data_IF_738798191217
#
_entry.id   IF_738798191217
#
_cell.length_a   1.000
_cell.length_b   1.000
_cell.length_c   1.000
_cell.angle_alpha   90.00
_cell.angle_beta   90.00
_cell.angle_gamma   90.00
#
_symmetry.space_group_name_H-M   'P 1'
#
loop_
_entity.id
_entity.type
_entity.pdbx_description
1 polymer ?
2 non-polymer ?
3 non-polymer ?
4 non-polymer ?
5 water ?
#
# COMPACT_ATOMS: atom_id res chain seq x y z
N UNK A 5 -29.91 27.24 -12.66
CA UNK A 5 -28.70 27.97 -12.28
C UNK A 5 -27.45 27.45 -13.02
N UNK A 6 -27.12 26.19 -12.77
CA UNK A 6 -25.96 25.59 -13.40
C UNK A 6 -26.40 24.58 -14.46
N UNK A 7 -26.00 24.80 -15.71
CA UNK A 7 -26.36 23.91 -16.80
C UNK A 7 -25.49 22.66 -16.78
N UNK A 8 -25.89 21.65 -17.55
CA UNK A 8 -25.14 20.41 -17.64
C UNK A 8 -23.75 20.70 -18.20
N UNK A 9 -23.70 21.61 -19.16
CA UNK A 9 -22.44 21.98 -19.79
C UNK A 9 -21.45 22.57 -18.78
N UNK A 10 -21.89 23.56 -18.02
CA UNK A 10 -21.03 24.19 -17.03
C UNK A 10 -20.63 23.19 -15.93
N UNK A 11 -21.59 22.40 -15.49
CA UNK A 11 -21.36 21.41 -14.44
C UNK A 11 -20.33 20.36 -14.86
N UNK A 12 -20.42 19.90 -16.10
CA UNK A 12 -19.50 18.90 -16.62
C UNK A 12 -18.06 19.41 -16.53
N UNK A 13 -17.87 20.68 -16.84
CA UNK A 13 -16.56 21.32 -16.80
C UNK A 13 -16.09 21.53 -15.37
N UNK A 14 -16.99 22.08 -14.55
CA UNK A 14 -16.72 22.36 -13.16
C UNK A 14 -16.44 21.09 -12.36
N UNK A 15 -17.13 20.00 -12.68
CA UNK A 15 -16.91 18.75 -11.96
C UNK A 15 -15.47 18.29 -12.10
N UNK A 16 -14.91 18.39 -13.32
CA UNK A 16 -13.52 17.98 -13.53
C UNK A 16 -12.57 18.87 -12.75
N UNK A 17 -12.88 20.17 -12.70
CA UNK A 17 -12.04 21.11 -11.97
C UNK A 17 -11.97 20.70 -10.49
N UNK A 18 -13.13 20.38 -9.94
CA UNK A 18 -13.24 19.99 -8.53
C UNK A 18 -12.51 18.67 -8.24
N UNK A 19 -12.72 17.67 -9.08
CA UNK A 19 -12.07 16.37 -8.88
C UNK A 19 -10.56 16.57 -8.81
N UNK A 20 -10.03 17.32 -9.77
CA UNK A 20 -8.58 17.57 -9.82
C UNK A 20 -8.07 18.28 -8.58
N UNK A 21 -8.76 19.34 -8.17
CA UNK A 21 -8.35 20.10 -6.99
C UNK A 21 -8.49 19.25 -5.72
N UNK A 22 -9.64 18.62 -5.56
CA UNK A 22 -9.90 17.77 -4.41
C UNK A 22 -8.99 16.55 -4.36
N UNK A 23 -8.69 15.97 -5.51
CA UNK A 23 -7.82 14.80 -5.53
C UNK A 23 -6.40 15.19 -5.17
N UNK A 24 -6.00 16.41 -5.52
CA UNK A 24 -4.66 16.88 -5.18
C UNK A 24 -4.59 17.03 -3.67
N UNK A 25 -5.63 17.62 -3.09
CA UNK A 25 -5.70 17.83 -1.65
C UNK A 25 -5.68 16.49 -0.92
N UNK A 26 -6.39 15.50 -1.45
CA UNK A 26 -6.40 14.18 -0.83
C UNK A 26 -5.02 13.55 -0.95
N UNK A 27 -4.36 13.75 -2.08
CA UNK A 27 -3.03 13.19 -2.25
C UNK A 27 -2.11 13.73 -1.16
N UNK A 28 -2.19 15.03 -0.90
CA UNK A 28 -1.35 15.66 0.12
C UNK A 28 -1.70 15.17 1.51
N UNK A 29 -2.99 15.11 1.80
CA UNK A 29 -3.50 14.69 3.10
C UNK A 29 -3.35 13.19 3.42
N UNK A 30 -3.71 12.34 2.46
CA UNK A 30 -3.64 10.90 2.67
C UNK A 30 -2.36 10.20 2.23
N UNK A 31 -1.77 10.65 1.13
CA UNK A 31 -0.56 10.00 0.61
C UNK A 31 0.72 10.60 1.17
N UNK A 32 0.76 11.92 1.30
CA UNK A 32 1.93 12.60 1.83
C UNK A 32 1.83 12.83 3.34
N UNK A 33 0.64 12.63 3.90
CA UNK A 33 0.42 12.85 5.32
C UNK A 33 0.82 14.29 5.66
N UNK A 34 0.51 15.20 4.75
CA UNK A 34 0.86 16.60 4.92
C UNK A 34 -0.05 17.53 4.11
N UNK A 35 -1.27 17.76 4.61
CA UNK A 35 -2.22 18.63 3.91
C UNK A 35 -1.68 20.05 3.73
N UNK A 36 -2.11 20.70 2.65
CA UNK A 36 -1.68 22.07 2.37
C UNK A 36 -2.78 23.04 2.79
N UNK A 37 -4.03 22.67 2.55
CA UNK A 37 -5.14 23.53 2.93
C UNK A 37 -5.86 23.02 4.16
N UNK A 38 -6.57 23.91 4.84
CA UNK A 38 -7.32 23.52 6.02
C UNK A 38 -8.53 22.71 5.56
N UNK A 39 -8.99 21.82 6.42
CA UNK A 39 -10.13 20.96 6.13
C UNK A 39 -11.36 21.67 5.58
N UNK A 40 -11.67 22.86 6.10
CA UNK A 40 -12.86 23.57 5.64
C UNK A 40 -12.79 23.94 4.17
N UNK A 41 -11.57 24.14 3.66
CA UNK A 41 -11.39 24.47 2.25
C UNK A 41 -11.77 23.23 1.44
N UNK A 42 -11.30 22.08 1.89
CA UNK A 42 -11.61 20.82 1.23
C UNK A 42 -13.10 20.51 1.31
N UNK A 43 -13.67 20.63 2.51
CA UNK A 43 -15.08 20.35 2.72
C UNK A 43 -16.01 21.19 1.86
N UNK A 44 -15.67 22.46 1.73
CA UNK A 44 -16.48 23.39 0.94
C UNK A 44 -16.50 22.95 -0.53
N UNK A 45 -15.33 22.61 -1.06
CA UNK A 45 -15.24 22.18 -2.45
C UNK A 45 -15.87 20.80 -2.62
N UNK A 46 -15.70 19.95 -1.62
CA UNK A 46 -16.27 18.61 -1.68
C UNK A 46 -17.80 18.70 -1.78
N UNK A 47 -18.38 19.59 -0.99
CA UNK A 47 -19.82 19.79 -0.99
C UNK A 47 -20.30 20.32 -2.35
N UNK A 48 -19.53 21.22 -2.95
CA UNK A 48 -19.91 21.75 -4.24
C UNK A 48 -19.98 20.60 -5.24
N UNK A 49 -19.00 19.71 -5.18
CA UNK A 49 -18.96 18.57 -6.09
C UNK A 49 -20.13 17.63 -5.84
N UNK A 50 -20.43 17.38 -4.57
CA UNK A 50 -21.55 16.51 -4.23
C UNK A 50 -22.83 17.11 -4.80
N UNK A 51 -22.97 18.43 -4.72
CA UNK A 51 -24.16 19.09 -5.23
C UNK A 51 -24.26 18.90 -6.74
N UNK A 52 -23.13 18.99 -7.44
CA UNK A 52 -23.13 18.81 -8.89
C UNK A 52 -23.48 17.37 -9.27
N UNK A 53 -22.87 16.43 -8.56
CA UNK A 53 -23.10 15.02 -8.84
C UNK A 53 -24.52 14.60 -8.51
N UNK A 54 -25.11 15.25 -7.51
CA UNK A 54 -26.47 14.94 -7.11
C UNK A 54 -27.45 15.41 -8.18
N UNK A 55 -27.18 16.58 -8.75
CA UNK A 55 -28.03 17.15 -9.79
C UNK A 55 -27.87 16.38 -11.09
N UNK A 56 -26.64 15.99 -11.41
CA UNK A 56 -26.36 15.24 -12.63
C UNK A 56 -25.49 14.02 -12.32
N UNK A 57 -26.12 12.93 -11.84
CA UNK A 57 -25.39 11.71 -11.50
C UNK A 57 -24.49 11.15 -12.61
N UNK A 58 -24.79 11.51 -13.86
CA UNK A 58 -24.01 11.02 -14.99
C UNK A 58 -22.57 11.57 -14.96
N UNK A 59 -22.35 12.60 -14.16
CA UNK A 59 -21.04 13.22 -14.06
C UNK A 59 -20.14 12.52 -13.05
N UNK A 60 -20.69 11.57 -12.32
CA UNK A 60 -19.92 10.83 -11.33
C UNK A 60 -18.91 9.97 -12.06
N UNK A 61 -17.65 10.04 -11.62
CA UNK A 61 -16.58 9.26 -12.24
C UNK A 61 -15.89 8.37 -11.20
N UNK A 62 -15.19 7.33 -11.64
CA UNK A 62 -14.50 6.41 -10.73
C UNK A 62 -13.43 7.11 -9.89
N UNK A 63 -12.88 8.20 -10.41
CA UNK A 63 -11.84 8.91 -9.68
C UNK A 63 -12.35 10.11 -8.89
N UNK A 64 -13.67 10.24 -8.76
CA UNK A 64 -14.23 11.34 -7.99
C UNK A 64 -14.07 10.99 -6.51
N UNK A 65 -13.58 11.93 -5.71
CA UNK A 65 -13.39 11.66 -4.28
C UNK A 65 -14.67 11.29 -3.52
N UNK A 66 -15.83 11.52 -4.13
CA UNK A 66 -17.08 11.18 -3.49
C UNK A 66 -17.29 9.67 -3.49
N UNK A 67 -16.55 8.98 -4.34
CA UNK A 67 -16.69 7.53 -4.44
C UNK A 67 -15.98 6.76 -3.32
N UNK A 68 -15.17 7.46 -2.53
CA UNK A 68 -14.44 6.86 -1.43
C UNK A 68 -15.35 6.22 -0.37
N UNK A 69 -16.60 6.67 -0.31
CA UNK A 69 -17.53 6.15 0.68
C UNK A 69 -18.06 4.76 0.33
N UNK A 70 -17.78 4.30 -0.88
CA UNK A 70 -18.24 2.98 -1.30
C UNK A 70 -19.72 2.95 -1.57
N UNK A 71 -20.29 1.76 -1.66
CA UNK A 71 -21.71 1.63 -1.91
C UNK A 71 -22.06 0.29 -2.53
N UNK A 72 -21.11 -0.28 -3.25
CA UNK A 72 -21.30 -1.56 -3.90
C UNK A 72 -21.27 -2.69 -2.89
N UNK A 73 -22.06 -3.74 -3.14
CA UNK A 73 -22.13 -4.91 -2.27
C UNK A 73 -21.94 -6.13 -3.16
N UNK A 74 -20.87 -6.88 -2.95
CA UNK A 74 -20.61 -8.06 -3.77
C UNK A 74 -21.24 -9.33 -3.20
N UNK A 75 -21.38 -10.34 -4.05
CA UNK A 75 -21.94 -11.63 -3.63
C UNK A 75 -20.78 -12.49 -3.16
N UNK A 76 -19.59 -12.13 -3.63
CA UNK A 76 -18.39 -12.85 -3.28
C UNK A 76 -17.23 -12.24 -4.07
N UNK A 77 -16.02 -12.73 -3.84
CA UNK A 77 -14.86 -12.21 -4.55
C UNK A 77 -14.46 -13.10 -5.71
N UNK A 78 -14.11 -12.48 -6.83
CA UNK A 78 -13.67 -13.21 -8.01
C UNK A 78 -12.22 -13.62 -7.73
N UNK A 79 -11.76 -14.67 -8.40
CA UNK A 79 -10.38 -15.09 -8.22
C UNK A 79 -9.50 -14.05 -8.88
N UNK A 80 -8.34 -13.78 -8.29
CA UNK A 80 -7.41 -12.80 -8.84
C UNK A 80 -6.06 -13.47 -9.04
N UNK A 81 -5.78 -13.92 -10.27
CA UNK A 81 -4.49 -14.57 -10.51
C UNK A 81 -3.31 -13.60 -10.50
N UNK A 82 -2.15 -14.13 -10.13
CA UNK A 82 -0.91 -13.36 -10.11
C UNK A 82 0.06 -14.06 -11.07
N UNK A 83 0.03 -13.67 -12.35
CA UNK A 83 0.92 -14.27 -13.34
C UNK A 83 2.36 -14.09 -12.88
N UNK A 84 2.61 -12.96 -12.23
CA UNK A 84 3.92 -12.67 -11.66
C UNK A 84 3.58 -13.06 -10.22
N UNK A 85 4.02 -14.24 -9.78
CA UNK A 85 3.73 -14.70 -8.42
C UNK A 85 4.07 -13.77 -7.27
N UNK A 86 3.24 -13.82 -6.24
CA UNK A 86 3.46 -13.02 -5.06
C UNK A 86 4.07 -13.95 -4.02
N UNK A 87 5.39 -13.99 -3.99
CA UNK A 87 6.11 -14.84 -3.06
C UNK A 87 6.01 -14.30 -1.65
N UNK A 88 6.49 -15.10 -0.70
CA UNK A 88 6.53 -14.69 0.69
C UNK A 88 8.00 -14.52 1.03
N UNK A 89 8.30 -14.11 2.25
CA UNK A 89 9.68 -13.90 2.63
C UNK A 89 10.26 -14.98 3.53
N UNK A 90 11.55 -15.24 3.35
CA UNK A 90 12.28 -16.20 4.16
C UNK A 90 12.53 -15.43 5.46
N UNK A 91 12.49 -16.13 6.59
CA UNK A 91 12.67 -15.49 7.90
C UNK A 91 14.03 -15.64 8.57
N UNK A 92 14.36 -14.63 9.38
CA UNK A 92 15.60 -14.61 10.14
C UNK A 92 15.19 -14.16 11.54
N UNK A 93 15.86 -14.69 12.57
CA UNK A 93 15.49 -14.33 13.93
C UNK A 93 16.63 -13.84 14.82
N UNK A 94 17.87 -14.14 14.41
CA UNK A 94 19.03 -13.74 15.21
C UNK A 94 20.02 -12.94 14.37
N UNK A 95 20.92 -12.25 15.05
CA UNK A 95 21.93 -11.47 14.35
C UNK A 95 22.72 -12.43 13.45
N UNK A 96 22.93 -13.65 13.93
CA UNK A 96 23.68 -14.62 13.15
C UNK A 96 22.90 -15.00 11.89
N UNK A 97 21.57 -15.02 11.97
CA UNK A 97 20.76 -15.35 10.80
C UNK A 97 20.97 -14.29 9.73
N UNK A 98 20.95 -13.03 10.14
CA UNK A 98 21.11 -11.91 9.22
C UNK A 98 22.50 -11.91 8.58
N UNK A 99 23.53 -12.19 9.39
CA UNK A 99 24.88 -12.21 8.86
C UNK A 99 25.08 -13.44 7.98
N UNK A 100 24.38 -14.53 8.33
CA UNK A 100 24.49 -15.75 7.53
C UNK A 100 23.88 -15.44 6.17
N UNK A 101 22.76 -14.72 6.18
CA UNK A 101 22.08 -14.34 4.93
C UNK A 101 23.05 -13.54 4.07
N UNK A 102 23.73 -12.59 4.69
CA UNK A 102 24.69 -11.75 3.97
C UNK A 102 25.82 -12.59 3.39
N UNK A 103 26.30 -13.58 4.14
CA UNK A 103 27.37 -14.43 3.65
C UNK A 103 26.93 -15.18 2.41
N UNK A 104 25.71 -15.73 2.43
CA UNK A 104 25.20 -16.48 1.29
C UNK A 104 25.08 -15.57 0.06
N UNK A 105 24.60 -14.35 0.29
CA UNK A 105 24.44 -13.39 -0.81
C UNK A 105 25.79 -13.06 -1.43
N UNK A 106 26.78 -12.77 -0.59
CA UNK A 106 28.10 -12.44 -1.09
C UNK A 106 28.71 -13.63 -1.82
N UNK A 107 28.51 -14.83 -1.27
CA UNK A 107 29.06 -16.03 -1.91
C UNK A 107 28.52 -16.19 -3.34
N UNK A 108 27.23 -15.90 -3.53
CA UNK A 108 26.62 -16.04 -4.84
C UNK A 108 26.96 -14.91 -5.81
N UNK A 109 26.96 -13.66 -5.33
CA UNK A 109 27.24 -12.52 -6.19
C UNK A 109 28.74 -12.33 -6.45
N UNK A 110 29.56 -12.57 -5.43
CA UNK A 110 30.99 -12.44 -5.57
C UNK A 110 31.58 -11.09 -5.23
N UNK A 111 30.86 -10.30 -4.44
CA UNK A 111 31.32 -8.97 -4.04
C UNK A 111 30.39 -8.40 -2.98
N UNK A 112 30.81 -7.34 -2.28
CA UNK A 112 29.93 -6.75 -1.26
C UNK A 112 28.65 -6.30 -1.95
N UNK A 113 27.54 -6.37 -1.24
CA UNK A 113 26.25 -6.00 -1.79
C UNK A 113 25.54 -5.00 -0.90
N UNK A 114 24.94 -3.97 -1.51
CA UNK A 114 24.19 -2.97 -0.77
C UNK A 114 22.77 -3.51 -0.53
N UNK A 115 22.17 -3.08 0.59
CA UNK A 115 20.84 -3.53 0.96
C UNK A 115 19.89 -2.37 1.25
N UNK A 116 18.67 -2.46 0.71
CA UNK A 116 17.65 -1.46 0.98
C UNK A 116 16.85 -2.07 2.14
N UNK A 117 16.82 -1.37 3.27
CA UNK A 117 16.09 -1.88 4.42
C UNK A 117 14.79 -1.14 4.64
N UNK A 118 13.74 -1.91 4.93
CA UNK A 118 12.41 -1.37 5.14
C UNK A 118 11.77 -1.99 6.38
N UNK A 119 10.79 -1.30 6.94
CA UNK A 119 10.09 -1.82 8.11
C UNK A 119 9.07 -2.84 7.58
N UNK A 120 8.90 -3.95 8.29
CA UNK A 120 7.95 -4.97 7.88
C UNK A 120 6.57 -4.60 8.45
N UNK A 121 5.74 -3.98 7.62
CA UNK A 121 4.42 -3.57 8.03
C UNK A 121 3.54 -4.78 8.30
N UNK A 122 2.90 -4.81 9.47
CA UNK A 122 2.04 -5.93 9.82
C UNK A 122 0.62 -5.70 9.31
N UNK A 123 0.31 -6.27 8.16
CA UNK A 123 -1.02 -6.12 7.58
C UNK A 123 -1.27 -7.21 6.58
N UNK A 124 -1.93 -6.86 5.48
CA UNK A 124 -2.24 -7.81 4.42
C UNK A 124 -1.48 -7.38 3.17
N UNK A 125 -0.89 -8.34 2.46
CA UNK A 125 -0.14 -8.02 1.25
C UNK A 125 -1.12 -7.86 0.08
N UNK A 126 -0.96 -6.78 -0.70
CA UNK A 126 -1.85 -6.53 -1.82
C UNK A 126 -1.10 -6.18 -3.10
N UNK A 127 -1.82 -6.26 -4.21
CA UNK A 127 -1.27 -5.96 -5.52
C UNK A 127 -2.24 -4.98 -6.18
N UNK A 128 -1.70 -3.95 -6.81
CA UNK A 128 -2.53 -2.94 -7.46
C UNK A 128 -2.13 -2.82 -8.94
N UNK A 129 -3.10 -2.92 -9.83
CA UNK A 129 -2.83 -2.81 -11.26
C UNK A 129 -3.49 -1.58 -11.85
N UNK A 130 -2.72 -0.82 -12.63
CA UNK A 130 -3.22 0.39 -13.27
C UNK A 130 -3.06 0.26 -14.78
N UNK A 131 -4.01 0.83 -15.50
CA UNK A 131 -3.98 0.82 -16.95
C UNK A 131 -4.15 2.25 -17.43
N UNK A 132 -3.12 2.77 -18.10
CA UNK A 132 -3.15 4.14 -18.59
C UNK A 132 -3.39 5.10 -17.43
N UNK A 133 -2.90 4.71 -16.25
CA UNK A 133 -3.05 5.54 -15.06
C UNK A 133 -4.30 5.29 -14.24
N UNK A 134 -5.22 4.49 -14.78
CA UNK A 134 -6.48 4.18 -14.09
C UNK A 134 -6.42 2.90 -13.26
N UNK A 135 -6.87 2.99 -12.01
CA UNK A 135 -6.90 1.82 -11.13
C UNK A 135 -7.90 0.81 -11.69
N UNK A 136 -7.43 -0.39 -12.01
CA UNK A 136 -8.34 -1.40 -12.58
C UNK A 136 -8.45 -2.70 -11.79
N UNK A 137 -7.48 -3.00 -10.94
CA UNK A 137 -7.57 -4.22 -10.14
C UNK A 137 -6.78 -4.16 -8.85
N UNK A 138 -7.41 -4.64 -7.79
CA UNK A 138 -6.76 -4.71 -6.49
C UNK A 138 -6.95 -6.15 -6.06
N UNK A 139 -5.89 -6.77 -5.55
CA UNK A 139 -5.99 -8.18 -5.14
C UNK A 139 -5.13 -8.53 -3.93
N UNK A 140 -5.57 -9.54 -3.19
CA UNK A 140 -4.85 -10.02 -2.02
C UNK A 140 -3.79 -11.00 -2.54
N UNK A 141 -2.77 -11.26 -1.74
CA UNK A 141 -1.72 -12.20 -2.14
C UNK A 141 -2.32 -13.60 -2.24
N UNK A 142 -3.24 -13.90 -1.33
CA UNK A 142 -3.87 -15.22 -1.33
C UNK A 142 -2.82 -16.30 -1.15
N UNK A 143 -2.82 -17.30 -2.04
CA UNK A 143 -1.86 -18.38 -1.94
C UNK A 143 -0.58 -18.13 -2.74
N UNK A 144 -0.46 -16.93 -3.29
CA UNK A 144 0.74 -16.61 -4.06
C UNK A 144 0.53 -16.55 -5.55
N UNK A 145 -0.30 -17.45 -6.09
CA UNK A 145 -0.57 -17.46 -7.53
C UNK A 145 -2.03 -17.06 -7.80
N UNK A 146 -2.87 -17.18 -6.78
CA UNK A 146 -4.27 -16.80 -6.89
C UNK A 146 -4.74 -16.19 -5.58
N UNK A 147 -5.25 -14.96 -5.67
CA UNK A 147 -5.76 -14.27 -4.49
C UNK A 147 -7.20 -13.91 -4.73
N UNK A 148 -7.70 -12.94 -3.98
CA UNK A 148 -9.08 -12.48 -4.13
C UNK A 148 -9.10 -11.11 -4.77
N UNK A 149 -10.06 -10.89 -5.66
CA UNK A 149 -10.20 -9.61 -6.33
C UNK A 149 -10.97 -8.67 -5.40
N UNK A 150 -10.24 -7.80 -4.70
CA UNK A 150 -10.86 -6.86 -3.77
C UNK A 150 -10.78 -5.43 -4.28
N UNK A 151 -10.86 -5.27 -5.60
CA UNK A 151 -10.81 -3.97 -6.24
C UNK A 151 -11.78 -2.96 -5.62
N UNK A 152 -13.05 -3.34 -5.53
CA UNK A 152 -14.08 -2.44 -4.99
C UNK A 152 -13.79 -1.98 -3.57
N UNK A 153 -13.29 -2.88 -2.73
CA UNK A 153 -12.96 -2.52 -1.36
C UNK A 153 -11.80 -1.53 -1.33
N UNK A 154 -10.80 -1.76 -2.17
CA UNK A 154 -9.63 -0.89 -2.20
C UNK A 154 -9.94 0.52 -2.74
N UNK A 155 -11.06 0.67 -3.44
CA UNK A 155 -11.43 1.98 -3.94
C UNK A 155 -11.75 2.88 -2.75
N UNK A 156 -12.08 2.27 -1.62
CA UNK A 156 -12.42 3.06 -0.44
C UNK A 156 -11.24 3.39 0.46
N UNK A 157 -10.09 2.78 0.21
CA UNK A 157 -8.90 3.04 1.02
C UNK A 157 -8.34 4.36 0.51
N UNK A 158 -8.51 5.40 1.32
CA UNK A 158 -8.13 6.76 0.98
C UNK A 158 -6.75 7.00 0.37
N UNK A 159 -5.75 6.22 0.75
CA UNK A 159 -4.41 6.43 0.22
C UNK A 159 -4.15 5.79 -1.15
N UNK A 160 -5.10 4.98 -1.63
CA UNK A 160 -4.97 4.33 -2.92
C UNK A 160 -5.46 5.27 -4.04
N UNK A 161 -4.56 5.68 -4.94
CA UNK A 161 -4.96 6.57 -6.03
C UNK A 161 -5.85 5.89 -7.07
N UNK A 162 -6.89 6.60 -7.51
CA UNK A 162 -7.77 6.07 -8.53
C UNK A 162 -7.22 6.43 -9.90
N UNK A 163 -6.42 7.49 -9.95
CA UNK A 163 -5.77 7.91 -11.19
C UNK A 163 -4.35 8.36 -10.84
N UNK A 164 -3.35 7.74 -11.47
CA UNK A 164 -1.95 8.08 -11.21
C UNK A 164 -1.54 9.46 -11.72
N UNK A 165 -0.36 9.90 -11.32
CA UNK A 165 0.16 11.20 -11.74
C UNK A 165 0.52 11.19 -13.22
N UNK A 166 0.76 10.00 -13.75
CA UNK A 166 1.10 9.80 -15.16
C UNK A 166 0.25 8.63 -15.67
N UNK A 167 -0.27 8.73 -16.89
CA UNK A 167 -1.11 7.67 -17.46
C UNK A 167 -0.33 6.41 -17.83
N UNK A 168 0.36 5.82 -16.85
CA UNK A 168 1.15 4.63 -17.12
C UNK A 168 0.46 3.34 -16.69
N UNK A 169 0.90 2.23 -17.27
CA UNK A 169 0.33 0.93 -16.96
C UNK A 169 1.36 0.13 -16.18
N UNK A 170 1.04 -0.16 -14.93
CA UNK A 170 1.95 -0.89 -14.06
C UNK A 170 1.21 -1.69 -13.00
N UNK A 171 1.93 -2.60 -12.35
CA UNK A 171 1.36 -3.37 -11.25
C UNK A 171 2.35 -3.22 -10.10
N UNK A 172 1.84 -2.77 -8.96
CA UNK A 172 2.69 -2.57 -7.81
C UNK A 172 2.15 -3.34 -6.63
N UNK A 173 3.01 -3.58 -5.63
CA UNK A 173 2.59 -4.33 -4.47
C UNK A 173 3.01 -3.65 -3.18
N UNK A 174 2.21 -3.85 -2.14
CA UNK A 174 2.51 -3.24 -0.87
C UNK A 174 1.67 -3.85 0.21
N UNK A 175 1.58 -3.15 1.33
CA UNK A 175 0.81 -3.63 2.46
C UNK A 175 -0.40 -2.74 2.72
N UNK A 176 -1.53 -3.37 3.03
CA UNK A 176 -2.72 -2.63 3.39
C UNK A 176 -2.83 -2.95 4.88
N UNK A 177 -2.96 -1.92 5.71
CA UNK A 177 -3.01 -2.15 7.16
C UNK A 177 -3.95 -1.18 7.86
N UNK A 178 -4.14 -1.41 9.16
CA UNK A 178 -5.00 -0.56 9.97
C UNK A 178 -4.14 0.10 11.05
N UNK A 179 -4.08 1.44 11.08
CA UNK A 179 -3.28 2.16 12.08
C UNK A 179 -3.73 1.79 13.50
N UNK A 180 -2.81 1.84 14.46
CA UNK A 180 -3.13 1.50 15.85
C UNK A 180 -4.38 2.22 16.33
N UNK A 181 -4.43 3.54 16.11
CA UNK A 181 -5.55 4.37 16.52
C UNK A 181 -6.89 3.81 16.04
N UNK A 182 -6.96 3.50 14.74
CA UNK A 182 -8.18 2.96 14.16
C UNK A 182 -8.50 1.56 14.66
N UNK A 183 -7.46 0.78 14.95
CA UNK A 183 -7.63 -0.57 15.46
C UNK A 183 -8.30 -0.49 16.83
N UNK A 184 -7.83 0.44 17.66
CA UNK A 184 -8.40 0.63 18.98
C UNK A 184 -9.86 1.07 18.90
N UNK A 185 -10.11 2.12 18.12
CA UNK A 185 -11.48 2.63 17.99
C UNK A 185 -12.44 1.54 17.50
N UNK A 186 -11.98 0.76 16.53
CA UNK A 186 -12.80 -0.31 15.96
C UNK A 186 -13.18 -1.38 16.99
N UNK A 187 -12.20 -1.85 17.77
CA UNK A 187 -12.48 -2.87 18.77
C UNK A 187 -13.47 -2.36 19.82
N UNK A 188 -13.35 -1.08 20.17
CA UNK A 188 -14.25 -0.47 21.15
C UNK A 188 -15.66 -0.50 20.57
N UNK A 189 -15.77 -0.22 19.27
CA UNK A 189 -17.05 -0.23 18.59
C UNK A 189 -17.63 -1.64 18.57
N UNK A 190 -16.77 -2.64 18.33
CA UNK A 190 -17.23 -4.03 18.32
C UNK A 190 -17.64 -4.46 19.72
N UNK A 191 -16.93 -3.98 20.73
CA UNK A 191 -17.29 -4.32 22.12
C UNK A 191 -18.67 -3.74 22.41
N UNK A 192 -18.92 -2.54 21.90
CA UNK A 192 -20.19 -1.86 22.10
C UNK A 192 -21.35 -2.59 21.44
N UNK A 193 -21.06 -3.26 20.32
CA UNK A 193 -22.09 -3.98 19.59
C UNK A 193 -22.12 -5.48 19.86
N UNK A 194 -21.49 -5.90 20.94
CA UNK A 194 -21.49 -7.31 21.30
C UNK A 194 -20.75 -8.23 20.34
N UNK A 195 -19.79 -7.68 19.61
CA UNK A 195 -19.01 -8.47 18.66
C UNK A 195 -17.67 -8.88 19.24
N UNK A 196 -17.07 -9.92 18.65
CA UNK A 196 -15.76 -10.39 19.08
C UNK A 196 -14.75 -9.39 18.52
N UNK A 197 -13.83 -8.95 19.36
CA UNK A 197 -12.82 -7.99 18.93
C UNK A 197 -11.78 -8.69 18.06
N UNK A 198 -10.98 -7.90 17.35
CA UNK A 198 -9.91 -8.47 16.53
C UNK A 198 -8.68 -8.59 17.43
N UNK A 199 -8.00 -9.73 17.35
CA UNK A 199 -6.81 -9.98 18.18
C UNK A 199 -5.69 -8.98 17.95
N UNK A 200 -5.55 -8.51 16.72
CA UNK A 200 -4.51 -7.55 16.38
C UNK A 200 -4.87 -6.80 15.09
N UNK A 201 -4.17 -5.69 14.80
CA UNK A 201 -4.45 -4.92 13.59
C UNK A 201 -4.33 -5.75 12.30
N UNK A 202 -3.47 -6.76 12.30
CA UNK A 202 -3.31 -7.59 11.12
C UNK A 202 -4.64 -8.30 10.84
N UNK A 203 -5.21 -8.93 11.85
CA UNK A 203 -6.49 -9.63 11.69
C UNK A 203 -7.61 -8.65 11.38
N UNK A 204 -7.50 -7.44 11.92
CA UNK A 204 -8.51 -6.41 11.70
C UNK A 204 -8.50 -6.00 10.22
N UNK A 205 -7.30 -5.86 9.66
CA UNK A 205 -7.16 -5.48 8.26
C UNK A 205 -7.68 -6.59 7.35
N UNK A 206 -7.32 -7.82 7.68
CA UNK A 206 -7.74 -8.98 6.89
C UNK A 206 -9.26 -9.13 6.91
N UNK A 207 -9.84 -9.04 8.09
CA UNK A 207 -11.28 -9.18 8.20
C UNK A 207 -11.99 -8.05 7.47
N UNK A 208 -11.44 -6.84 7.57
CA UNK A 208 -12.02 -5.68 6.90
C UNK A 208 -12.06 -5.87 5.38
N UNK A 209 -10.96 -6.35 4.81
CA UNK A 209 -10.89 -6.56 3.37
C UNK A 209 -11.70 -7.77 2.88
N UNK A 210 -12.20 -8.56 3.82
CA UNK A 210 -13.02 -9.72 3.48
C UNK A 210 -14.50 -9.32 3.44
N UNK A 211 -14.80 -8.11 3.90
CA UNK A 211 -16.17 -7.60 3.90
C UNK A 211 -16.66 -7.42 2.46
N UNK A 212 -17.89 -7.86 2.20
CA UNK A 212 -18.43 -7.75 0.85
C UNK A 212 -19.12 -6.42 0.62
N UNK A 213 -19.47 -5.72 1.71
CA UNK A 213 -20.12 -4.43 1.60
C UNK A 213 -19.06 -3.32 1.68
N UNK A 214 -18.76 -2.70 0.55
CA UNK A 214 -17.75 -1.65 0.49
C UNK A 214 -18.03 -0.47 1.44
N UNK A 215 -19.28 -0.21 1.75
CA UNK A 215 -19.63 0.89 2.64
C UNK A 215 -19.02 0.65 4.02
N UNK A 216 -18.96 -0.61 4.44
CA UNK A 216 -18.39 -0.98 5.73
C UNK A 216 -16.87 -0.82 5.67
N UNK A 217 -16.27 -1.32 4.60
CA UNK A 217 -14.82 -1.24 4.43
C UNK A 217 -14.37 0.22 4.50
N UNK A 218 -15.11 1.09 3.81
CA UNK A 218 -14.77 2.52 3.77
C UNK A 218 -14.66 3.13 5.17
N UNK A 219 -15.40 2.59 6.12
CA UNK A 219 -15.35 3.11 7.49
C UNK A 219 -14.25 2.51 8.35
N UNK A 220 -13.57 1.48 7.86
CA UNK A 220 -12.52 0.82 8.62
C UNK A 220 -11.18 1.57 8.70
N UNK A 221 -11.07 2.67 7.95
CA UNK A 221 -9.86 3.49 7.97
C UNK A 221 -8.55 2.76 7.68
N UNK A 222 -8.53 1.94 6.63
CA UNK A 222 -7.32 1.21 6.26
C UNK A 222 -6.37 2.18 5.55
N UNK A 223 -5.08 1.85 5.54
CA UNK A 223 -4.08 2.70 4.88
C UNK A 223 -3.10 1.79 4.13
N UNK A 224 -2.18 2.40 3.38
CA UNK A 224 -1.23 1.59 2.62
C UNK A 224 0.20 2.10 2.61
N UNK A 225 1.10 1.20 2.21
CA UNK A 225 2.52 1.46 2.03
C UNK A 225 2.91 0.56 0.85
N UNK A 226 3.32 1.16 -0.26
CA UNK A 226 3.71 0.39 -1.44
C UNK A 226 5.22 0.17 -1.44
N UNK A 227 5.66 -1.03 -1.78
CA UNK A 227 7.09 -1.33 -1.76
C UNK A 227 7.68 -2.19 -2.89
N UNK A 228 6.85 -2.65 -3.82
CA UNK A 228 7.39 -3.47 -4.90
C UNK A 228 6.79 -3.14 -6.26
N UNK A 229 7.66 -3.01 -7.26
CA UNK A 229 7.22 -2.77 -8.62
C UNK A 229 7.27 -4.17 -9.23
N UNK A 230 6.10 -4.74 -9.54
CA UNK A 230 6.01 -6.08 -10.12
C UNK A 230 6.06 -6.00 -11.64
N UNK A 231 5.27 -5.11 -12.21
CA UNK A 231 5.23 -4.89 -13.65
C UNK A 231 5.61 -3.42 -13.85
N UNK A 232 6.86 -3.22 -14.28
CA UNK A 232 7.44 -1.91 -14.50
C UNK A 232 6.78 -0.99 -15.53
N UNK A 233 6.26 -1.56 -16.60
CA UNK A 233 5.69 -0.70 -17.63
C UNK A 233 6.82 0.24 -18.03
N UNK A 234 6.61 1.56 -17.96
CA UNK A 234 7.64 2.55 -18.32
C UNK A 234 8.57 2.99 -17.19
N UNK A 235 8.35 2.50 -15.98
CA UNK A 235 9.20 2.88 -14.85
C UNK A 235 10.68 2.58 -15.09
N UNK A 236 11.55 3.50 -14.64
CA UNK A 236 12.98 3.38 -14.85
C UNK A 236 13.85 2.87 -13.70
N UNK A 237 13.31 2.80 -12.49
CA UNK A 237 14.08 2.34 -11.34
C UNK A 237 14.94 1.12 -11.64
N UNK A 238 16.18 1.13 -11.15
CA UNK A 238 17.09 0.01 -11.35
C UNK A 238 17.48 -0.64 -10.02
N UNK A 239 17.11 0.01 -8.92
CA UNK A 239 17.38 -0.51 -7.59
C UNK A 239 16.11 -0.36 -6.76
N UNK A 240 16.04 -1.09 -5.65
CA UNK A 240 14.87 -1.01 -4.79
C UNK A 240 14.72 0.39 -4.20
N UNK A 241 15.82 0.98 -3.75
CA UNK A 241 15.75 2.32 -3.18
C UNK A 241 15.19 3.29 -4.23
N UNK A 242 15.64 3.13 -5.46
CA UNK A 242 15.15 3.97 -6.56
C UNK A 242 13.66 3.71 -6.81
N UNK A 243 13.26 2.45 -6.66
CA UNK A 243 11.87 2.07 -6.88
C UNK A 243 10.92 2.71 -5.87
N UNK A 244 11.34 2.75 -4.61
CA UNK A 244 10.52 3.36 -3.56
C UNK A 244 10.30 4.83 -3.88
N UNK A 245 11.36 5.49 -4.34
CA UNK A 245 11.29 6.90 -4.70
C UNK A 245 10.34 7.09 -5.88
N UNK A 246 10.44 6.21 -6.87
CA UNK A 246 9.61 6.29 -8.06
C UNK A 246 8.15 5.93 -7.78
N UNK A 247 7.92 5.04 -6.82
CA UNK A 247 6.56 4.65 -6.45
C UNK A 247 5.88 5.91 -5.89
N UNK A 248 6.64 6.67 -5.12
CA UNK A 248 6.13 7.89 -4.53
C UNK A 248 5.85 8.91 -5.64
N UNK A 249 6.79 9.03 -6.57
CA UNK A 249 6.66 9.97 -7.68
C UNK A 249 5.38 9.79 -8.49
N UNK A 250 5.02 8.55 -8.77
CA UNK A 250 3.82 8.30 -9.56
C UNK A 250 2.52 8.39 -8.76
N UNK A 251 2.63 8.64 -7.45
CA UNK A 251 1.42 8.79 -6.66
C UNK A 251 1.09 7.83 -5.53
N UNK A 252 1.98 6.90 -5.21
CA UNK A 252 1.69 5.95 -4.13
C UNK A 252 2.25 6.39 -2.80
N UNK A 253 1.67 5.86 -1.72
CA UNK A 253 2.16 6.17 -0.38
C UNK A 253 3.27 5.17 -0.10
N UNK A 254 4.40 5.68 0.36
CA UNK A 254 5.55 4.84 0.68
C UNK A 254 5.98 5.11 2.11
N UNK A 255 6.64 4.12 2.72
CA UNK A 255 7.10 4.28 4.10
C UNK A 255 8.39 5.08 4.12
N UNK A 256 8.42 6.18 4.89
CA UNK A 256 9.59 7.05 4.99
C UNK A 256 10.78 6.57 5.82
N UNK A 257 10.63 5.45 6.52
CA UNK A 257 11.71 4.95 7.36
C UNK A 257 12.74 4.03 6.68
N UNK A 258 12.70 3.90 5.35
CA UNK A 258 13.65 3.02 4.68
C UNK A 258 15.04 3.63 4.64
N UNK A 259 16.05 2.78 4.49
CA UNK A 259 17.43 3.23 4.42
C UNK A 259 18.28 2.32 3.55
N UNK A 260 19.13 2.92 2.73
CA UNK A 260 20.03 2.16 1.87
C UNK A 260 21.28 1.91 2.71
N UNK A 261 21.61 0.63 2.90
CA UNK A 261 22.79 0.27 3.69
C UNK A 261 23.86 -0.36 2.83
N UNK A 262 25.10 0.11 2.98
CA UNK A 262 26.21 -0.42 2.20
C UNK A 262 26.85 -1.66 2.78
N UNK A 263 26.62 -1.91 4.07
CA UNK A 263 27.21 -3.09 4.72
C UNK A 263 26.20 -3.79 5.61
N UNK A 264 26.45 -5.07 5.89
CA UNK A 264 25.58 -5.85 6.74
C UNK A 264 25.60 -5.27 8.15
N UNK A 265 26.70 -4.61 8.49
CA UNK A 265 26.83 -4.01 9.81
C UNK A 265 25.89 -2.80 9.93
N UNK A 266 25.72 -2.07 8.82
CA UNK A 266 24.81 -0.92 8.83
C UNK A 266 23.39 -1.43 8.88
N UNK A 267 23.18 -2.61 8.29
CA UNK A 267 21.86 -3.24 8.29
C UNK A 267 21.47 -3.60 9.72
N UNK A 268 22.40 -4.17 10.47
CA UNK A 268 22.10 -4.56 11.84
C UNK A 268 21.81 -3.34 12.70
N UNK A 269 22.48 -2.23 12.43
CA UNK A 269 22.27 -1.00 13.19
C UNK A 269 20.87 -0.47 12.93
N UNK A 270 20.41 -0.63 11.69
CA UNK A 270 19.09 -0.19 11.29
C UNK A 270 18.07 -1.03 12.06
N UNK A 271 18.30 -2.33 12.10
CA UNK A 271 17.42 -3.25 12.79
C UNK A 271 17.30 -2.87 14.26
N UNK A 272 18.42 -2.55 14.91
CA UNK A 272 18.40 -2.17 16.32
C UNK A 272 17.77 -0.80 16.50
N UNK A 273 18.00 0.11 15.56
CA UNK A 273 17.44 1.45 15.64
C UNK A 273 15.92 1.41 15.70
N UNK A 274 15.32 0.70 14.76
CA UNK A 274 13.86 0.61 14.71
C UNK A 274 13.26 -0.42 15.64
N UNK A 275 14.10 -1.29 16.20
CA UNK A 275 13.61 -2.28 17.12
C UNK A 275 13.21 -1.55 18.40
N UNK A 276 13.92 -0.47 18.69
CA UNK A 276 13.64 0.34 19.88
C UNK A 276 12.69 1.49 19.62
N UNK A 277 12.46 1.80 18.34
CA UNK A 277 11.54 2.88 17.97
C UNK A 277 10.17 2.28 17.73
N UNK A 278 10.13 0.96 17.63
CA UNK A 278 8.92 0.20 17.37
C UNK A 278 7.61 0.71 17.97
N UNK A 279 7.58 0.86 19.29
CA UNK A 279 6.37 1.33 19.97
C UNK A 279 5.96 2.77 19.66
N UNK A 280 6.90 3.56 19.14
CA UNK A 280 6.61 4.96 18.83
C UNK A 280 5.89 5.16 17.50
N UNK A 281 5.85 4.12 16.68
CA UNK A 281 5.19 4.20 15.37
C UNK A 281 3.68 4.09 15.45
N UNK A 282 2.95 4.81 14.58
CA UNK A 282 1.49 4.79 14.56
C UNK A 282 0.92 3.48 13.99
N UNK A 283 1.81 2.60 13.53
CA UNK A 283 1.41 1.32 12.97
C UNK A 283 2.29 0.20 13.50
N UNK A 284 1.74 -1.00 13.56
CA UNK A 284 2.49 -2.14 14.04
C UNK A 284 3.38 -2.74 12.96
N UNK A 285 4.54 -3.25 13.37
CA UNK A 285 5.50 -3.89 12.48
C UNK A 285 6.00 -5.14 13.18
N UNK A 286 6.14 -6.23 12.45
CA UNK A 286 6.61 -7.47 13.05
C UNK A 286 8.07 -7.74 12.73
N UNK A 287 8.76 -6.74 12.19
CA UNK A 287 10.15 -6.92 11.86
C UNK A 287 10.74 -5.93 10.87
N UNK A 288 11.79 -6.37 10.18
CA UNK A 288 12.49 -5.57 9.19
C UNK A 288 12.72 -6.42 7.95
N UNK A 289 12.56 -5.83 6.78
CA UNK A 289 12.79 -6.55 5.54
C UNK A 289 14.09 -6.03 4.92
N UNK A 290 15.03 -6.93 4.68
CA UNK A 290 16.32 -6.61 4.11
C UNK A 290 16.36 -7.09 2.65
N UNK A 291 16.48 -6.16 1.71
CA UNK A 291 16.49 -6.50 0.29
C UNK A 291 17.75 -6.11 -0.45
N UNK A 292 18.24 -7.00 -1.32
CA UNK A 292 19.40 -6.71 -2.14
C UNK A 292 18.93 -5.53 -2.98
N UNK A 293 19.66 -4.41 -2.92
CA UNK A 293 19.25 -3.21 -3.63
C UNK A 293 19.24 -3.25 -5.16
N UNK A 294 20.32 -3.72 -5.77
CA UNK A 294 20.40 -3.76 -7.23
C UNK A 294 19.47 -4.81 -7.84
N UNK A 295 18.60 -4.40 -8.77
CA UNK A 295 17.69 -5.36 -9.38
C UNK A 295 18.45 -6.40 -10.19
N UNK A 296 19.59 -5.98 -10.76
CA UNK A 296 20.41 -6.88 -11.55
C UNK A 296 20.86 -8.04 -10.65
N UNK A 297 21.22 -7.72 -9.42
CA UNK A 297 21.68 -8.73 -8.47
C UNK A 297 20.52 -9.57 -7.92
N UNK A 298 19.34 -8.96 -7.79
CA UNK A 298 18.18 -9.70 -7.31
C UNK A 298 17.88 -10.78 -8.35
N UNK A 299 17.96 -10.39 -9.61
CA UNK A 299 17.69 -11.32 -10.71
C UNK A 299 18.67 -12.48 -10.73
N UNK A 300 19.92 -12.19 -10.39
CA UNK A 300 20.95 -13.23 -10.37
C UNK A 300 20.67 -14.24 -9.26
N UNK A 301 20.23 -13.75 -8.10
CA UNK A 301 19.93 -14.61 -6.97
C UNK A 301 18.67 -15.45 -7.20
N UNK A 302 17.68 -14.86 -7.85
CA UNK A 302 16.45 -15.58 -8.14
C UNK A 302 15.55 -15.88 -6.94
N UNK A 303 14.66 -16.86 -7.12
CA UNK A 303 13.73 -17.25 -6.09
C UNK A 303 13.76 -18.76 -5.82
N UNK A 304 13.49 -19.14 -4.57
CA UNK A 304 13.39 -20.56 -4.23
C UNK A 304 11.92 -20.77 -4.59
N UNK A 305 11.35 -21.92 -4.23
CA UNK A 305 9.94 -22.13 -4.52
C UNK A 305 9.12 -21.16 -3.66
N UNK A 306 9.48 -21.05 -2.40
CA UNK A 306 8.77 -20.19 -1.44
C UNK A 306 9.05 -18.70 -1.48
N UNK A 307 10.30 -18.32 -1.72
CA UNK A 307 10.63 -16.90 -1.65
C UNK A 307 11.84 -16.46 -2.44
N UNK A 308 12.09 -15.14 -2.44
CA UNK A 308 13.26 -14.67 -3.18
C UNK A 308 14.50 -14.99 -2.35
N UNK A 309 15.63 -15.17 -3.02
CA UNK A 309 16.88 -15.44 -2.32
C UNK A 309 17.53 -14.10 -1.99
N UNK A 310 17.03 -13.03 -2.61
CA UNK A 310 17.57 -11.69 -2.43
C UNK A 310 16.98 -10.87 -1.30
N UNK A 311 16.23 -11.51 -0.42
CA UNK A 311 15.64 -10.79 0.69
C UNK A 311 15.45 -11.71 1.88
N UNK A 312 15.33 -11.11 3.05
CA UNK A 312 15.07 -11.86 4.27
C UNK A 312 14.35 -10.95 5.23
N UNK A 313 13.43 -11.51 6.00
CA UNK A 313 12.68 -10.73 6.96
C UNK A 313 13.17 -11.06 8.37
N UNK A 314 13.73 -10.07 9.06
CA UNK A 314 14.17 -10.28 10.42
C UNK A 314 12.93 -10.10 11.28
N UNK A 315 12.51 -11.17 11.93
CA UNK A 315 11.31 -11.16 12.76
C UNK A 315 11.63 -10.81 14.21
N UNK A 316 10.84 -9.89 14.76
CA UNK A 316 11.00 -9.47 16.14
C UNK A 316 10.53 -10.59 17.06
N UNK A 317 11.31 -10.90 18.10
CA UNK A 317 10.97 -11.95 19.05
C UNK A 317 9.74 -11.62 19.89
X LIG B 1 -0.66 -12.09 3.54
X LIG B 1 -1.35 -12.81 4.80
X LIG B 1 -0.24 -13.18 2.67
X LIG B 1 -1.52 -11.30 2.95
X LIG B 1 0.49 -11.47 4.10
X LIG C 1 -7.58 -10.66 -14.13
X LIG C 1 -7.96 -10.74 -12.56
X LIG C 1 -8.05 -11.92 -14.69
X LIG C 1 -8.14 -9.62 -14.68
X LIG C 1 -6.14 -10.66 -14.13
X LIG D 1 -17.80 -8.46 10.92
X LIG D 1 -18.30 -9.31 12.21
X LIG D 1 -18.60 -8.94 9.82
X LIG D 1 -17.92 -7.18 11.13
X LIG D 1 -16.44 -8.93 10.75
X LIG E 1 -13.66 13.08 1.91
X LIG E 1 -12.96 12.38 2.99
X LIG E 1 -11.58 11.89 2.68
X LIG E 1 -13.77 11.10 3.45
X LIG E 1 -12.99 13.32 4.28
X LIG E 1 -12.69 12.76 5.62
X LIG E 1 -12.02 13.84 6.46
X LIG E 1 -10.69 14.12 5.95
X LIG E 1 -12.74 15.23 6.53
X LIG E 1 -12.74 15.74 7.87
X LIG E 1 -11.93 16.08 5.57
X LIG E 1 -11.98 17.48 5.84
X LIG E 1 -10.57 15.56 5.75
X LIG E 1 -9.69 15.77 4.56
X LIG E 1 -8.87 16.91 4.47
X LIG E 1 -8.10 17.09 3.33
X LIG E 1 -7.21 18.32 3.25
X LIG E 1 -6.55 18.44 2.25
X LIG E 1 -7.19 19.20 4.23
X LIG E 1 -8.12 16.10 2.24
X LIG E 1 -8.96 14.97 2.37
X LIG E 1 -9.77 14.77 3.54
X LIG F 1 9.44 -9.94 -2.36
X LIG F 1 9.61 -8.71 -1.69
X LIG F 1 7.65 -10.60 -0.83
X LIG F 1 7.81 -9.36 -0.14
X LIG F 1 8.80 -8.41 -0.57
X LIG F 1 6.17 -4.30 5.00
X LIG F 1 8.48 -10.87 -1.94
X LIG F 1 9.01 -7.21 0.05
X LIG F 1 6.96 -9.01 1.05
X LIG F 1 8.34 -12.03 -2.58
X LIG F 1 6.09 -9.78 1.47
X LIG F 1 5.27 -6.35 5.28
X LIG F 1 7.89 -5.20 2.79
X LIG F 1 6.85 -5.95 3.42
X LIG F 1 6.52 -7.23 2.85
X LIG F 1 7.24 -7.70 1.70
X LIG F 1 8.24 -6.88 1.16
X LIG F 1 8.57 -5.66 1.69
X LIG F 1 8.32 -3.96 3.23
X LIG F 1 6.08 -5.48 4.62
#
# INVERSE_FOLDING_TARGET
MEQQPLTLTAATTRAQELRKQLNQYSHEYYVKDQPSVEDYVYDRLYKELVDIETEFPDLITPDSPTQRVGGKVLSGFEKAPHDIPMYSLNDGFSKEDIFAFDERVRKAIGKPVAYCCELKIDGLAISLRYENGVFVRGATRGDGTVGENITENLRTVRSVPMRLTEPISVEVRGECYMPKQSFVALNEEREENGQDIFANPRNAAAGSLRQLDTKIVAKRNLNTFLYTVADFGPMKAKTQFEALEELSAIGFRTNPERQLCQSIDEVWAYIEEYHEKRSTLPYEIDGIVIKVNEFALQDELGFTVKAPRWAIAYKFPPEEAETVLEHHHHHH
SO4 S O1 O2 O3 O4
SO4 S O1 O2 O3 O4
SO4 S O1 O2 O3 O4
NMN O3P P O1P O2P O5R C5R C4R O4R C3R O3R C2R O2R C1R N1 C2 C3 C7 O7 N7 C4 C5 C6
3B8 C5 C6 C3 C2 C1 O11 C4 O7 C8 F9 O10 N12 C13 C14 C15 C16 C17 N18 N19 C20
#
